data_IF_373045273902
#
_entry.id   IF_373045273902
#
_cell.length_a   1.000
_cell.length_b   1.000
_cell.length_c   1.000
_cell.angle_alpha   90.00
_cell.angle_beta   90.00
_cell.angle_gamma   90.00
#
_symmetry.space_group_name_H-M   'P 1'
#
loop_
_entity.id
_entity.type
_entity.pdbx_description
1 polymer ?
#
# COMPACT_ATOMS: atom_id res chain seq x y z
N UNK A 1 17.04 -18.40 23.77
CA UNK A 1 17.12 -17.36 24.27
C UNK A 1 15.96 -16.44 23.55
N UNK A 2 15.29 -15.29 24.34
CA UNK A 2 14.07 -14.69 23.79
C UNK A 2 14.74 -13.34 22.84
N UNK A 3 13.48 -13.89 21.48
CA UNK A 3 13.86 -12.53 20.72
C UNK A 3 12.58 -11.53 20.37
N UNK A 4 12.72 -10.42 20.99
CA UNK A 4 11.96 -9.29 20.93
C UNK A 4 11.63 -9.12 19.83
N UNK A 5 10.03 -9.10 19.43
CA UNK A 5 9.71 -8.94 17.62
C UNK A 5 8.66 -7.56 17.71
N UNK A 6 8.24 -7.13 16.93
CA UNK A 6 6.84 -6.47 16.92
C UNK A 6 6.10 -7.03 15.76
N UNK A 7 4.71 -6.94 15.55
CA UNK A 7 3.96 -6.95 14.40
C UNK A 7 3.71 -5.72 13.40
N UNK A 8 4.57 -4.55 13.35
CA UNK A 8 4.35 -3.89 12.55
C UNK A 8 4.80 -2.23 13.29
N UNK A 9 4.71 -1.48 12.68
CA UNK A 9 5.57 0.13 12.98
C UNK A 9 4.08 1.34 12.44
N UNK A 10 4.11 2.16 13.29
CA UNK A 10 3.59 3.35 12.17
C UNK A 10 3.91 4.25 11.22
N UNK A 11 3.05 3.55 10.18
CA UNK A 11 3.27 4.33 8.62
C UNK A 11 3.56 5.42 8.49
N UNK A 12 2.59 6.25 8.93
CA UNK A 12 1.83 7.80 9.16
C UNK A 12 3.80 8.39 8.44
N UNK A 13 4.59 8.10 9.50
CA UNK A 13 5.83 9.21 10.08
C UNK A 13 5.30 10.08 11.15
N UNK A 14 6.63 10.33 11.90
CA UNK A 14 6.39 10.92 13.29
C UNK A 14 6.05 12.47 12.79
N UNK A 15 6.21 12.98 11.55
CA UNK A 15 5.45 14.43 11.38
C UNK A 15 4.78 14.62 9.93
N UNK A 16 4.09 13.10 9.83
CA UNK A 16 2.85 12.77 8.74
C UNK A 16 3.53 13.00 7.24
N UNK A 17 4.89 12.10 7.23
CA UNK A 17 5.36 12.67 6.10
C UNK A 17 4.49 11.81 4.73
N UNK A 18 3.99 10.24 5.05
CA UNK A 18 3.37 9.64 3.95
C UNK A 18 2.20 10.08 3.69
N UNK A 19 1.24 10.71 4.50
CA UNK A 19 0.25 11.67 4.46
C UNK A 19 0.90 13.04 3.55
N UNK A 20 1.46 13.71 3.52
CA UNK A 20 1.96 14.82 2.95
C UNK A 20 2.07 14.45 1.50
N UNK A 21 3.22 13.26 1.77
CA UNK A 21 3.74 12.49 0.05
C UNK A 21 2.27 12.61 -0.52
N UNK A 22 1.50 11.93 0.01
CA UNK A 22 0.56 11.20 -0.76
C UNK A 22 -0.71 12.67 -1.60
N UNK A 23 -0.84 13.75 -0.23
CA UNK A 23 -1.63 15.06 -0.64
C UNK A 23 -0.93 15.60 -1.63
N UNK A 24 0.70 15.60 -1.86
CA UNK A 24 1.47 16.02 -2.99
C UNK A 24 1.25 15.48 -4.53
N UNK A 25 1.33 14.39 -4.41
CA UNK A 25 1.39 12.97 -5.60
C UNK A 25 -0.50 13.24 -6.13
N UNK A 26 -1.46 13.23 -5.33
CA UNK A 26 -2.80 13.79 -5.76
C UNK A 26 -2.95 15.17 -6.41
N UNK A 27 -2.00 15.79 -5.79
CA UNK A 27 -1.99 17.41 -6.29
C UNK A 27 -1.20 17.75 -7.78
N UNK A 28 -1.09 16.47 -7.83
CA UNK A 28 0.17 16.40 -8.89
C UNK A 28 1.02 17.17 -8.98
N UNK A 29 2.07 17.47 -7.74
CA UNK A 29 2.95 18.45 -7.04
C UNK A 29 4.10 17.13 -6.85
N UNK A 30 3.77 16.20 -7.03
CA UNK A 30 4.84 14.94 -6.53
C UNK A 30 4.66 13.80 -7.47
N UNK A 31 5.76 13.29 -8.29
CA UNK A 31 5.17 12.28 -9.25
C UNK A 31 5.23 10.72 -8.30
N UNK A 32 4.83 9.69 -9.19
CA UNK A 32 5.17 8.75 -9.32
C UNK A 32 6.31 7.60 -7.75
N UNK A 33 7.24 7.89 -9.02
CA UNK A 33 8.63 7.83 -8.35
C UNK A 33 8.91 8.60 -6.57
N UNK A 34 8.50 9.90 -6.98
CA UNK A 34 8.70 10.43 -5.79
C UNK A 34 7.82 9.66 -4.42
N UNK A 35 6.44 10.00 -4.26
CA UNK A 35 5.92 9.09 -3.74
C UNK A 35 6.22 7.64 -3.08
N UNK A 36 6.59 6.95 -4.17
CA UNK A 36 7.52 5.75 -3.65
C UNK A 36 8.50 5.53 -2.92
N UNK A 37 9.13 6.77 -3.36
CA UNK A 37 10.40 7.07 -2.74
C UNK A 37 10.61 7.66 -1.00
N UNK A 38 9.04 8.46 -1.06
CA UNK A 38 8.83 8.73 0.86
C UNK A 38 8.59 7.28 1.28
N UNK A 39 7.66 6.49 0.79
CA UNK A 39 7.67 5.43 1.31
C UNK A 39 8.78 4.32 1.74
N UNK A 40 9.52 4.15 1.08
CA UNK A 40 10.91 3.26 1.14
C UNK A 40 11.74 3.86 2.23
N UNK A 41 11.64 5.36 2.09
CA UNK A 41 12.65 6.21 3.31
C UNK A 41 11.73 5.69 4.63
N UNK A 42 10.31 6.20 4.65
CA UNK A 42 10.03 5.35 5.86
C UNK A 42 10.06 4.06 6.44
N UNK A 43 9.95 3.31 5.30
CA UNK A 43 10.18 1.86 5.96
C UNK A 43 11.44 1.51 6.00
N UNK A 44 12.33 2.21 5.39
CA UNK A 44 13.66 2.05 6.12
C UNK A 44 14.28 2.79 7.83
N UNK A 45 13.48 3.64 8.22
CA UNK A 45 13.73 4.63 9.03
C UNK A 45 12.89 3.78 10.11
N UNK A 46 11.67 2.91 9.90
CA UNK A 46 10.89 2.49 10.80
C UNK A 46 11.84 1.17 11.00
N UNK A 47 12.40 0.28 10.76
CA UNK A 47 13.42 -0.71 10.69
C UNK A 47 14.59 -0.29 11.61
N UNK A 48 15.08 0.88 11.03
CA UNK A 48 16.40 1.49 11.27
C UNK A 48 16.18 1.64 13.07
N UNK A 49 14.68 2.42 13.84
CA UNK A 49 14.43 2.70 15.01
C UNK A 49 13.98 2.01 15.60
N UNK A 50 13.60 0.73 15.23
CA UNK A 50 13.08 -0.52 15.87
C UNK A 50 14.38 -1.62 16.17
N UNK A 51 15.37 -1.52 15.34
CA UNK A 51 16.72 -2.30 15.72
C UNK A 51 17.10 -1.92 16.95
N UNK A 52 17.55 -0.26 16.63
CA UNK A 52 18.44 0.68 17.89
C UNK A 52 17.72 0.74 18.87
N UNK A 53 16.26 0.19 19.02
CA UNK A 53 15.59 -0.22 20.14
C UNK A 53 15.91 -1.82 20.69
N UNK A 54 16.75 -2.25 20.25
CA UNK A 54 16.74 -4.28 20.49
C UNK A 54 15.89 -5.19 19.54
N UNK A 55 14.86 -4.64 18.89
CA UNK A 55 14.02 -5.58 18.37
C UNK A 55 14.88 -6.39 17.07
N UNK A 56 14.86 -7.16 17.51
CA UNK A 56 15.44 -8.78 16.95
C UNK A 56 14.62 -9.30 15.81
N UNK A 57 13.48 -9.40 15.81
CA UNK A 57 12.31 -9.52 14.54
C UNK A 57 11.92 -8.39 13.71
N UNK A 58 12.03 -7.52 13.05
CA UNK A 58 11.25 -6.21 12.56
C UNK A 58 10.69 -6.78 11.49
N UNK A 59 9.52 -6.14 11.44
CA UNK A 59 7.79 -6.59 10.40
C UNK A 59 8.40 -5.87 8.94
N UNK A 60 8.47 -6.26 8.01
CA UNK A 60 8.85 -5.81 6.62
C UNK A 60 7.96 -5.70 5.64
N UNK A 61 6.60 -6.49 6.12
CA UNK A 61 5.30 -6.52 5.28
C UNK A 61 4.35 -5.55 5.62
N UNK A 62 4.67 -4.74 6.52
CA UNK A 62 3.50 -4.15 7.37
C UNK A 62 3.42 -2.76 6.80
N UNK A 63 4.20 -2.22 5.65
CA UNK A 63 3.53 -0.82 5.22
C UNK A 63 2.48 -0.58 4.09
N UNK A 64 1.46 -0.02 4.11
CA UNK A 64 0.45 0.53 2.94
C UNK A 64 0.87 1.62 2.31
N UNK A 65 0.23 2.19 1.32
CA UNK A 65 0.50 3.59 0.92
C UNK A 65 -0.91 3.67 0.92
N UNK A 66 -1.66 3.09 1.34
CA UNK A 66 -3.02 3.97 1.75
C UNK A 66 -4.17 3.18 2.67
N UNK A 67 -3.94 1.44 2.09
CA UNK A 67 -5.13 0.64 2.89
C UNK A 67 -4.32 -1.20 2.72
N UNK A 68 -4.10 -1.45 3.55
CA UNK A 68 -3.76 -2.87 3.57
C UNK A 68 -4.67 -3.99 2.99
N UNK A 69 -6.11 -3.70 3.83
CA UNK A 69 -6.89 -4.81 2.75
C UNK A 69 -6.92 -4.48 1.25
N UNK A 70 -6.83 -3.02 0.77
CA UNK A 70 -7.45 -2.40 -0.46
C UNK A 70 -5.98 -2.81 -1.11
N UNK A 71 -4.82 -2.84 -0.60
CA UNK A 71 -3.60 -3.67 -1.08
C UNK A 71 -3.44 -5.26 -1.13
N UNK A 72 -3.85 -5.49 -0.15
CA UNK A 72 -3.92 -7.06 -0.11
C UNK A 72 -4.91 -7.84 -0.99
N UNK A 73 -6.17 -7.09 -1.52
CA UNK A 73 -7.07 -7.59 -2.40
C UNK A 73 -6.52 -6.88 -4.04
N UNK A 74 -6.08 -6.03 -4.26
CA UNK A 74 -5.55 -6.19 -5.29
C UNK A 74 -4.02 -6.82 -6.02
N UNK A 75 -3.28 -6.79 -4.35
CA UNK A 75 -2.34 -8.20 -5.04
C UNK A 75 -2.28 -10.13 -5.23
N UNK A 76 -4.09 -9.83 -4.82
CA UNK A 76 -4.95 -10.97 -4.76
C UNK A 76 -6.16 -11.34 -6.25
N UNK A 77 -5.59 -10.07 -6.76
CA UNK A 77 -6.40 -9.43 -8.56
C UNK A 77 -7.84 -9.45 -7.58
N UNK A 78 -8.52 -9.23 -6.74
CA UNK A 78 -9.96 -8.89 -6.32
C UNK A 78 -9.96 -7.47 -6.71
N UNK A 79 -9.90 -6.92 -7.90
CA UNK A 79 -10.27 -5.72 -8.29
C UNK A 79 -11.63 -5.94 -9.22
N UNK A 80 -12.64 -5.33 -8.79
CA UNK A 80 -13.93 -5.24 -9.86
C UNK A 80 -13.48 -4.19 -11.32
N UNK A 81 -14.83 -4.81 -11.88
CA UNK A 81 -14.47 -3.90 -13.15
C UNK A 81 -14.35 -2.55 -13.28
N UNK A 82 -13.82 -1.81 -14.42
CA UNK A 82 -14.17 -0.17 -14.44
C UNK A 82 -13.15 0.46 -13.69
N UNK A 83 -12.00 -0.64 -13.15
CA UNK A 83 -10.84 0.18 -12.72
C UNK A 83 -9.41 0.20 -13.49
N UNK A 84 -9.37 0.01 -14.57
CA UNK A 84 -8.85 -0.12 -15.89
C UNK A 84 -7.42 -1.39 -15.41
N UNK A 85 -8.08 -2.45 -14.52
CA UNK A 85 -7.14 -3.73 -14.28
C UNK A 85 -7.25 -4.45 -15.69
N UNK A 86 -6.37 -5.00 -16.41
CA UNK A 86 -6.73 -6.17 -17.54
C UNK A 86 -6.45 -7.26 -16.92
N UNK A 87 -6.61 -7.67 -15.71
CA UNK A 87 -6.42 -8.89 -15.14
C UNK A 87 -5.40 -9.82 -15.09
N UNK A 88 -4.15 -8.77 -15.49
CA UNK A 88 -2.73 -9.42 -15.69
C UNK A 88 -1.44 -8.66 -14.50
N UNK A 89 -0.79 -8.87 -14.15
CA UNK A 89 -0.15 -7.93 -13.22
C UNK A 89 -0.29 -7.49 -12.33
N UNK A 90 1.10 -6.43 -11.64
CA UNK A 90 0.71 -5.49 -10.71
C UNK A 90 -0.51 -4.39 -10.93
N UNK A 91 -1.51 -4.36 -9.91
CA UNK A 91 -2.20 -3.10 -10.52
C UNK A 91 -1.86 -2.02 -10.45
N UNK A 92 -2.11 -1.21 -11.36
CA UNK A 92 -1.25 0.86 -11.33
C UNK A 92 -1.76 1.26 -10.45
N UNK A 93 -0.86 2.01 -9.56
CA UNK A 93 -1.18 3.34 -8.72
C UNK A 93 -2.37 3.95 -8.85
N UNK A 94 -2.51 3.87 -9.89
CA UNK A 94 -3.75 4.57 -10.61
C UNK A 94 -5.28 4.46 -9.83
N UNK A 95 -4.79 2.82 -10.04
CA UNK A 95 -6.13 1.70 -10.05
C UNK A 95 -6.17 1.54 -8.67
N UNK A 96 -5.27 1.68 -7.48
CA UNK A 96 -5.23 1.87 -6.25
C UNK A 96 -5.88 2.66 -5.94
N UNK A 97 -5.48 4.04 -6.00
CA UNK A 97 -6.13 5.43 -5.83
C UNK A 97 -7.57 5.28 -5.72
N UNK A 98 -7.85 4.91 -7.00
CA UNK A 98 -9.11 5.11 -7.91
C UNK A 98 -10.14 4.35 -6.49
N UNK A 99 -9.98 3.53 -6.81
CA UNK A 99 -10.66 1.96 -5.71
C UNK A 99 -9.92 2.89 -4.68
N UNK A 100 -9.46 3.78 -4.07
CA UNK A 100 -9.54 3.96 -2.05
C UNK A 100 -10.37 5.52 -2.61
N UNK A 101 -10.83 6.15 -3.50
CA UNK A 101 -11.15 7.64 -3.64
C UNK A 101 -11.92 8.07 -4.78
N UNK A 102 -12.43 7.00 -5.46
CA UNK A 102 -13.08 7.13 -6.74
C UNK A 102 -12.58 7.68 -7.57
N UNK A 103 -12.70 7.83 -9.17
CA UNK A 103 -12.09 8.06 -10.21
C UNK A 103 -12.39 9.77 -9.84
N UNK A 104 -11.52 10.50 -10.60
CA UNK A 104 -10.95 12.01 -10.50
C UNK A 104 -10.97 12.84 -11.79
N UNK A 105 -11.10 11.54 -12.76
CA UNK A 105 -10.41 12.09 -14.70
C UNK A 105 -8.86 12.80 -14.14
N UNK A 106 -7.94 12.08 -13.62
CA UNK A 106 -6.66 12.41 -14.09
C UNK A 106 -6.06 11.74 -15.02
N UNK A 107 -5.42 12.01 -15.86
CA UNK A 107 -4.33 11.68 -17.53
C UNK A 107 -3.94 10.18 -16.43
N UNK A 108 -3.31 10.15 -15.92
CA UNK A 108 -2.94 8.46 -15.45
C UNK A 108 -4.18 7.47 -14.87
N UNK A 109 -5.37 8.00 -14.42
CA UNK A 109 -6.45 7.48 -14.67
C UNK A 109 -7.32 6.85 -16.07
N UNK A 110 -6.79 8.02 -17.19
CA UNK A 110 -7.38 7.94 -18.19
C UNK A 110 -6.92 6.74 -19.36
N UNK A 111 -5.27 7.16 -19.26
CA UNK A 111 -4.40 6.00 -19.59
C UNK A 111 -4.27 4.65 -18.76
N UNK A 112 -4.85 4.83 -17.67
CA UNK A 112 -5.03 3.58 -17.05
C UNK A 112 -6.46 2.72 -17.51
N UNK A 113 -7.51 2.64 -18.27
CA UNK A 113 -8.48 2.91 -18.81
C UNK A 113 -9.50 2.91 -17.48
N UNK A 114 -9.50 3.77 -16.55
CA UNK A 114 -10.53 3.90 -15.28
C UNK A 114 -11.42 4.29 -15.99
N UNK A 115 -12.82 4.06 -15.47
CA UNK A 115 -13.65 4.50 -15.89
C UNK A 115 -14.03 6.06 -15.13
N UNK A 116 -14.35 6.82 -15.96
CA UNK A 116 -15.00 7.83 -15.57
C UNK A 116 -15.62 8.50 -14.31
N UNK A 117 -16.93 7.52 -13.87
CA UNK A 117 -17.53 7.56 -12.59
C UNK A 117 -17.03 6.22 -11.84
N UNK A 118 -15.91 5.62 -11.87
CA UNK A 118 -15.98 4.61 -10.98
C UNK A 118 -15.92 5.24 -9.68
N UNK A 119 -16.96 4.44 -8.49
CA UNK A 119 -17.08 5.16 -7.39
C UNK A 119 -15.42 4.54 -6.42
N UNK A 120 -15.51 5.13 -5.21
CA UNK A 120 -14.51 4.99 -4.29
C UNK A 120 -15.20 3.48 -3.54
N UNK A 121 -14.42 2.32 -3.32
CA UNK A 121 -14.84 1.13 -2.08
C UNK A 121 -15.72 1.80 -1.06
N UNK A 122 -16.25 0.69 -0.63
CA UNK A 122 -16.91 1.42 0.60
C UNK A 122 -16.03 0.93 1.83
N UNK A 123 -15.70 2.33 2.74
CA UNK A 123 -15.14 1.90 3.93
C UNK A 123 -16.08 1.62 5.07
N UNK A 124 -15.27 0.82 6.27
CA UNK A 124 -16.08 0.12 7.60
C UNK A 124 -14.74 0.43 8.48
N UNK A 125 -15.40 0.31 9.71
CA UNK A 125 -14.05 -0.01 10.60
C UNK A 125 -14.08 -1.19 11.09
N UNK A 126 -12.65 -1.29 11.60
CA UNK A 126 -12.28 -2.64 11.86
C UNK A 126 -12.36 -2.76 12.97
N UNK A 127 -13.75 -3.71 13.27
CA UNK A 127 -14.09 -4.07 14.62
C UNK A 127 -14.68 -3.19 15.50
N UNK A 128 -14.68 -2.56 16.25
CA UNK A 128 -14.51 -1.35 17.49
C UNK A 128 -12.88 -0.32 17.55
N UNK A 129 -12.30 -0.36 16.50
CA UNK A 129 -11.64 0.37 16.76
C UNK A 129 -11.68 1.69 15.69
N UNK A 130 -10.69 2.83 15.65
CA UNK A 130 -10.46 3.97 14.51
C UNK A 130 -10.17 3.52 13.66
N UNK A 131 -9.73 2.44 13.37
CA UNK A 131 -9.18 2.13 12.00
C UNK A 131 -10.63 1.35 10.92
N UNK A 132 -9.89 2.59 9.92
CA UNK A 132 -10.94 1.91 8.69
C UNK A 132 -10.20 1.20 7.56
N UNK A 133 -10.91 0.54 6.83
CA UNK A 133 -10.37 -0.06 5.65
C UNK A 133 -11.46 -0.39 4.24
N UNK A 134 -10.67 -0.31 3.44
CA UNK A 134 -11.53 -0.65 1.91
C UNK A 134 -12.13 -1.94 1.84
N UNK A 135 -13.45 -2.33 1.56
CA UNK A 135 -14.14 -3.27 1.46
C UNK A 135 -13.91 -4.03 0.29
N UNK A 136 -13.27 -4.75 0.12
CA UNK A 136 -13.10 -5.54 -1.16
C UNK A 136 -14.76 -6.19 -1.59
N UNK A 137 -14.83 -5.45 -3.15
CA UNK A 137 -16.34 -6.07 -3.52
C UNK A 137 -15.60 -7.28 -4.61
N UNK A 138 -16.44 -8.14 -3.88
CA UNK A 138 -16.01 -9.98 -3.70
C UNK A 138 -17.46 -10.29 -4.68
N UNK A 139 -17.50 -10.54 -5.91
CA UNK A 139 -18.98 -11.94 -6.64
C UNK A 139 -18.17 -12.95 -6.72
N UNK A 140 -19.50 -13.74 -7.17
CA UNK A 140 -19.17 -15.28 -7.67
C UNK A 140 -18.53 -14.93 -9.02
N UNK A 141 -17.98 -14.17 -9.55
CA UNK A 141 -17.06 -14.18 -10.70
C UNK A 141 -15.41 -13.62 -10.49
N UNK A 142 -15.61 -13.29 -9.10
CA UNK A 142 -14.03 -12.95 -8.61
C UNK A 142 -12.90 -14.33 -8.22
N UNK A 143 -12.02 -13.96 -9.24
CA UNK A 143 -11.20 -14.98 -9.03
C UNK A 143 -9.78 -14.46 -8.33
N UNK A 144 -9.37 -15.26 -7.58
CA UNK A 144 -8.25 -14.77 -6.41
C UNK A 144 -6.61 -15.87 -7.10
N UNK A 145 -5.94 -14.75 -7.36
CA UNK A 145 -4.51 -15.40 -7.76
C UNK A 145 -3.86 -14.51 -7.26
N UNK A 146 -2.46 -14.83 -6.54
CA UNK A 146 -1.99 -13.86 -6.67
C UNK A 146 -0.94 -13.07 -7.84
N UNK A 147 -1.03 -12.01 -7.86
CA UNK A 147 -1.31 -11.25 -9.16
C UNK A 147 0.40 -9.82 -8.86
N UNK A 148 0.35 -10.03 -7.51
CA UNK A 148 1.55 -9.55 -7.30
C UNK A 148 2.15 -9.53 -5.34
N UNK A 149 3.47 -10.59 -5.58
CA UNK A 149 3.83 -10.89 -4.26
C UNK A 149 4.82 -9.45 -3.98
N UNK A 150 3.62 -8.60 -3.21
CA UNK A 150 4.62 -7.57 -2.58
C UNK A 150 5.43 -8.13 -1.50
N UNK A 151 4.74 -8.80 -0.95
CA UNK A 151 5.63 -9.42 0.87
C UNK A 151 6.41 -10.17 0.05
N UNK A 152 6.98 -10.76 -0.58
CA UNK A 152 8.40 -11.12 -0.95
C UNK A 152 9.33 -10.29 -1.27
N UNK A 153 8.82 -8.93 -1.79
CA UNK A 153 9.39 -7.64 -2.35
C UNK A 153 10.11 -7.16 -1.11
N UNK A 154 8.74 -6.81 0.26
CA UNK A 154 9.31 -6.35 1.49
C UNK A 154 9.76 -6.82 2.39
N UNK A 155 10.29 -8.05 2.05
CA UNK A 155 11.23 -9.18 2.99
C UNK A 155 12.50 -9.09 2.23
N UNK A 156 12.77 -8.73 1.37
CA UNK A 156 13.94 -8.58 0.16
C UNK A 156 14.32 -7.68 0.60
N UNK A 157 13.94 -6.14 0.38
CA UNK A 157 14.02 -4.97 0.65
C UNK A 157 14.60 -5.13 2.34
N UNK A 158 13.64 -5.84 3.73
CA UNK A 158 14.15 -5.66 4.55
C UNK A 158 15.57 -6.20 4.94
N UNK A 159 15.68 -7.58 4.23
CA UNK A 159 17.31 -7.92 3.83
C UNK A 159 18.03 -7.44 3.23
N UNK A 160 18.15 -6.79 2.58
CA UNK A 160 19.25 -5.90 1.47
C UNK A 160 19.06 -5.14 2.95
N UNK A 161 18.51 -4.14 3.20
CA UNK A 161 18.89 -2.93 4.72
C UNK A 161 19.48 -3.49 5.64
N UNK A 162 19.53 -5.12 6.49
CA UNK A 162 20.22 -5.67 7.41
C UNK A 162 21.79 -5.94 7.10
N UNK A 163 21.98 -6.50 5.69
CA UNK A 163 23.69 -6.64 5.30
C UNK A 163 24.04 -5.34 5.03
N UNK A 164 23.69 -3.80 4.63
CA UNK A 164 24.07 -2.74 4.74
C UNK A 164 24.52 -2.03 6.29
N UNK A 165 23.95 -2.93 6.93
CA UNK A 165 24.21 -2.23 8.35
C UNK A 165 25.12 -2.98 9.20
N UNK A 166 26.35 -3.93 8.88
CA UNK A 166 27.14 -4.76 9.41
C UNK A 166 28.41 -3.79 9.03
#
# INVERSE_FOLDING_TARGET
>A
MTIAATLGYPRIGPRRELKTALEAHWAGTLDEAGLRAAGAMLRARARVTQRANGIGHVASADFALYDHVLETAAALGAIPDGYGWDGQGPASLATIFAMARGARGTEAERAAGIAANAPALEMTKWFDTNYHYLVPRISAATRFRLVHNRWAEAVAEGLAEQCRTR
#
